data_IF_494276973726
#
_entry.id   IF_494276973726
#
_cell.length_a   1.000
_cell.length_b   1.000
_cell.length_c   1.000
_cell.angle_alpha   90.00
_cell.angle_beta   90.00
_cell.angle_gamma   90.00
#
_symmetry.space_group_name_H-M   'P 1'
#
loop_
_entity.id
_entity.type
_entity.pdbx_description
1 polymer ?
#
# COMPACT_ATOMS: atom_id res chain seq x y z
N UNK A 1 -9.41 -10.63 0.65
CA UNK A 1 -9.30 -9.76 0.97
C UNK A 1 -8.10 -9.77 1.95
N UNK A 2 -7.33 -8.88 1.86
CA UNK A 2 -5.93 -9.07 3.04
C UNK A 2 -5.60 -7.66 3.36
N UNK A 3 -5.66 -7.65 4.92
CA UNK A 3 -5.49 -6.59 5.68
C UNK A 3 -4.04 -7.17 6.57
N UNK A 4 -3.34 -5.90 6.89
CA UNK A 4 -2.28 -6.39 8.10
C UNK A 4 -3.19 -6.12 9.23
N UNK A 5 -2.92 -6.61 10.58
CA UNK A 5 -3.28 -6.61 11.83
C UNK A 5 -2.74 -5.68 12.23
N UNK A 6 -2.07 -4.57 11.59
CA UNK A 6 -1.01 -3.77 12.85
C UNK A 6 -1.37 -2.30 12.23
N UNK A 7 -2.20 -2.18 10.86
CA UNK A 7 -2.59 -0.88 10.35
C UNK A 7 -4.39 -0.08 11.09
N UNK A 8 -4.29 0.62 10.95
CA UNK A 8 -5.47 0.98 11.08
C UNK A 8 -5.96 2.20 9.89
N UNK A 9 -6.93 2.02 9.43
CA UNK A 9 -7.51 2.77 8.08
C UNK A 9 -8.90 3.59 8.32
N UNK A 10 -8.77 4.83 7.71
CA UNK A 10 -10.02 5.89 8.09
C UNK A 10 -10.97 5.27 7.52
N UNK A 11 -12.20 5.17 7.96
CA UNK A 11 -13.35 4.69 7.42
C UNK A 11 -13.53 5.09 5.83
N UNK A 12 -13.28 5.75 5.72
CA UNK A 12 -13.72 6.76 4.00
C UNK A 12 -12.57 6.29 3.23
N UNK A 13 -11.16 5.96 3.87
CA UNK A 13 -10.47 4.90 2.90
C UNK A 13 -11.11 3.33 2.75
N UNK A 14 -11.55 2.74 3.53
CA UNK A 14 -12.27 1.65 3.58
C UNK A 14 -13.47 1.68 2.74
N UNK A 15 -14.28 2.46 2.89
CA UNK A 15 -15.51 2.78 2.20
C UNK A 15 -15.01 3.11 0.19
N UNK A 16 -13.85 3.46 0.21
CA UNK A 16 -13.21 4.09 -1.48
C UNK A 16 -12.71 2.88 -2.15
N UNK A 17 -11.96 2.24 -1.22
CA UNK A 17 -11.41 1.17 -1.44
C UNK A 17 -12.66 -0.14 -1.89
N UNK A 18 -13.14 -0.05 -1.24
CA UNK A 18 -14.79 -1.28 -1.69
C UNK A 18 -15.77 -0.96 -2.21
N UNK A 19 -15.76 0.49 -3.01
CA UNK A 19 -16.27 0.93 -4.29
C UNK A 19 -15.69 0.44 -5.25
N UNK A 20 -14.19 1.04 -5.51
CA UNK A 20 -13.47 0.75 -6.02
C UNK A 20 -13.49 -0.90 -6.69
N UNK A 21 -13.18 -1.87 -5.61
CA UNK A 21 -13.51 -3.18 -6.10
C UNK A 21 -14.46 -3.57 -6.10
N UNK A 22 -15.44 -2.93 -6.30
CA UNK A 22 -17.20 -3.54 -6.90
C UNK A 22 -16.76 -2.76 -8.12
N UNK A 23 -16.64 -1.78 -8.58
CA UNK A 23 -16.32 -1.16 -9.71
C UNK A 23 -15.57 -2.21 -10.47
N UNK A 24 -14.81 -3.30 -9.94
CA UNK A 24 -13.47 -3.86 -10.65
C UNK A 24 -13.20 -5.53 -10.68
N UNK A 25 -15.00 -6.15 -9.95
CA UNK A 25 -14.85 -7.09 -9.36
C UNK A 25 -14.72 -8.24 -10.15
N UNK A 26 -15.65 -8.12 -11.48
CA UNK A 26 -15.25 -9.10 -12.99
C UNK A 26 -13.72 -9.07 -13.15
N UNK A 27 -12.92 -8.17 -13.30
CA UNK A 27 -11.91 -8.62 -13.14
C UNK A 27 -10.21 -9.39 -12.28
N UNK A 28 -11.10 -9.65 -11.14
CA UNK A 28 -10.74 -10.60 -10.11
C UNK A 28 -10.67 -12.10 -10.61
N UNK A 29 -11.32 -12.55 -11.61
CA UNK A 29 -10.95 -13.59 -12.04
C UNK A 29 -9.35 -14.14 -12.45
N UNK A 30 -9.12 -13.06 -13.51
CA UNK A 30 -7.55 -13.38 -13.68
C UNK A 30 -6.47 -11.84 -13.38
N UNK A 31 -6.82 -11.08 -12.21
CA UNK A 31 -5.67 -10.40 -11.37
C UNK A 31 -6.23 -10.23 -10.29
N UNK A 32 -5.01 -9.77 -9.55
CA UNK A 32 -5.28 -9.41 -8.27
C UNK A 32 -5.15 -7.86 -8.41
N UNK A 33 -5.23 -7.13 -6.82
CA UNK A 33 -5.56 -5.67 -6.90
C UNK A 33 -4.97 -5.15 -5.87
N UNK A 34 -4.18 -4.08 -6.07
CA UNK A 34 -3.52 -3.33 -4.97
C UNK A 34 -4.01 -1.77 -4.80
N UNK A 35 -4.25 -1.41 -3.84
CA UNK A 35 -4.63 0.15 -3.60
C UNK A 35 -3.38 1.06 -3.39
N UNK A 36 -3.25 2.31 -4.24
CA UNK A 36 -2.05 3.44 -3.80
C UNK A 36 -2.71 4.55 -4.22
N UNK A 37 -2.06 5.48 -3.64
CA UNK A 37 -2.33 6.67 -3.29
C UNK A 37 -1.07 7.49 -4.51
N UNK A 38 -1.27 8.29 -5.09
CA UNK A 38 -0.35 9.65 -5.26
C UNK A 38 -0.74 10.59 -4.56
N UNK A 39 1.08 10.82 -3.63
CA UNK A 39 1.33 11.82 -2.62
C UNK A 39 2.39 12.19 -2.71
N UNK A 40 2.67 13.13 -2.43
CA UNK A 40 4.00 14.66 -2.79
C UNK A 40 4.65 13.63 -1.65
N UNK A 41 5.95 14.08 -1.55
CA UNK A 41 6.86 13.36 -0.58
C UNK A 41 7.04 14.62 0.08
N UNK A 42 7.16 15.75 0.20
CA UNK A 42 6.77 16.31 0.93
C UNK A 42 5.80 16.83 2.11
N UNK A 43 4.65 16.66 1.59
CA UNK A 43 3.55 16.25 2.65
C UNK A 43 3.76 14.83 3.69
N UNK A 44 4.35 13.67 2.68
CA UNK A 44 4.67 12.47 3.95
C UNK A 44 5.73 13.01 4.92
N UNK A 45 6.62 14.01 4.28
CA UNK A 45 7.71 14.13 5.28
C UNK A 45 7.07 15.33 6.55
N UNK A 46 6.13 16.27 5.97
CA UNK A 46 5.54 16.87 7.12
C UNK A 46 4.99 16.18 8.05
N UNK A 47 3.86 15.08 7.51
CA UNK A 47 3.69 14.50 8.11
C UNK A 47 3.92 13.51 9.48
N UNK A 48 5.05 12.85 8.82
CA UNK A 48 6.37 12.68 9.71
C UNK A 48 6.97 13.09 10.37
N UNK A 49 7.52 14.47 10.09
CA UNK A 49 8.23 15.34 10.87
C UNK A 49 8.25 14.85 12.54
N UNK A 50 9.97 14.50 12.27
CA UNK A 50 9.97 14.28 13.89
C UNK A 50 11.73 14.77 14.21
N UNK A 51 12.02 15.23 15.00
CA UNK A 51 13.57 15.91 16.02
C UNK A 51 13.91 14.68 16.67
N UNK A 52 13.53 13.43 16.06
CA UNK A 52 14.74 12.11 16.66
C UNK A 52 15.10 11.88 15.21
N UNK A 53 16.42 11.90 15.34
CA UNK A 53 16.97 11.54 13.88
C UNK A 53 17.29 9.91 13.99
N UNK A 54 17.19 9.21 15.05
CA UNK A 54 17.18 7.79 15.25
C UNK A 54 15.69 7.30 14.74
N UNK A 55 14.76 7.89 14.08
CA UNK A 55 13.21 7.27 13.62
C UNK A 55 13.15 7.56 12.43
N UNK A 56 12.94 6.70 11.79
CA UNK A 56 12.96 6.11 10.33
C UNK A 56 11.80 5.65 10.02
N UNK A 57 10.63 6.49 9.22
CA UNK A 57 9.32 5.95 8.34
C UNK A 57 9.86 5.10 6.87
N UNK A 58 9.22 3.97 6.95
CA UNK A 58 9.61 3.13 5.78
C UNK A 58 8.42 3.27 5.05
N UNK A 59 8.48 3.22 3.64
CA UNK A 59 7.09 3.56 2.94
C UNK A 59 7.37 2.78 1.43
N UNK A 60 6.24 1.77 1.65
CA UNK A 60 5.87 1.15 0.03
C UNK A 60 5.14 1.85 -0.90
N UNK A 61 6.11 1.92 -1.90
CA UNK A 61 5.12 2.15 -2.93
C UNK A 61 5.48 1.45 -4.05
N UNK A 62 4.75 1.76 -5.17
CA UNK A 62 4.33 1.49 -6.59
C UNK A 62 5.14 1.62 -7.41
N UNK A 63 5.74 0.81 -8.23
CA UNK A 63 6.49 0.94 -9.67
C UNK A 63 4.97 0.55 -10.42
N UNK A 64 4.32 1.37 -11.33
CA UNK A 64 3.32 1.12 -12.36
C UNK A 64 3.97 1.26 -13.46
N UNK A 65 3.57 0.27 -14.55
CA UNK A 65 2.87 0.74 -16.18
C UNK A 65 1.85 0.89 -16.54
N UNK A 66 1.12 1.62 -17.29
CA UNK A 66 0.54 1.54 -18.29
C UNK A 66 -0.04 0.78 -19.45
N UNK A 67 -1.42 0.02 -19.32
CA UNK A 67 -1.31 -0.86 -20.11
C UNK A 67 -3.02 -0.67 -20.85
N UNK A 68 -3.00 0.39 -21.99
CA UNK A 68 -4.28 0.67 -21.98
C UNK A 68 -4.55 1.83 -21.10
N UNK A 69 -5.81 1.49 -20.74
CA UNK A 69 -6.61 2.66 -19.53
C UNK A 69 -6.25 2.02 -18.07
N UNK A 70 -5.98 0.96 -18.16
CA UNK A 70 -5.28 0.69 -16.49
C UNK A 70 -3.77 0.80 -16.35
N UNK A 71 -3.21 0.30 -14.71
CA UNK A 71 -2.71 0.75 -14.34
C UNK A 71 -2.17 -0.93 -13.58
N UNK A 72 -0.94 -1.71 -14.14
CA UNK A 72 -0.41 -2.06 -13.35
C UNK A 72 0.50 -2.63 -12.74
N UNK A 73 0.47 -3.07 -12.05
CA UNK A 73 2.36 -2.75 -10.74
C UNK A 73 3.04 -3.30 -11.40
N UNK A 74 4.35 -2.88 -11.77
CA UNK A 74 5.32 -3.44 -12.02
C UNK A 74 6.24 -4.35 -10.93
N UNK A 75 6.52 -3.82 -10.07
CA UNK A 75 7.18 -3.99 -8.51
C UNK A 75 6.68 -3.26 -7.96
N UNK A 76 6.52 -3.61 -6.61
CA UNK A 76 6.78 -3.06 -5.21
C UNK A 76 8.17 -2.89 -4.82
N UNK A 77 8.16 -1.64 -4.25
CA UNK A 77 9.72 -1.26 -3.72
C UNK A 77 8.99 -0.61 -2.31
N UNK A 78 10.39 -0.68 -1.31
CA UNK A 78 10.26 0.10 -0.39
C UNK A 78 11.79 1.15 -0.14
N UNK A 79 11.41 2.22 0.51
CA UNK A 79 12.61 2.88 1.28
C UNK A 79 11.99 4.15 2.10
N UNK A 80 12.99 4.11 2.79
CA UNK A 80 13.14 4.89 4.13
C UNK A 80 12.78 6.39 3.54
N UNK A 81 11.69 7.06 4.12
CA UNK A 81 11.20 8.48 3.68
C UNK A 81 12.30 8.92 3.16
N UNK A 82 13.27 9.62 4.06
CA UNK A 82 14.64 10.55 4.26
C UNK A 82 15.32 10.24 2.80
N UNK A 83 14.98 9.26 2.32
CA UNK A 83 16.19 8.64 1.04
C UNK A 83 15.71 9.05 -0.24
N UNK A 84 14.52 9.99 -0.27
CA UNK A 84 13.85 10.52 -1.21
C UNK A 84 14.15 11.48 -1.55
N UNK A 85 15.47 12.27 -1.93
CA UNK A 85 15.77 13.68 -2.50
C UNK A 85 14.77 13.90 -3.93
N UNK A 86 15.22 13.62 -5.23
CA UNK A 86 14.52 14.01 -6.15
C UNK A 86 13.30 14.31 -6.66
N UNK A 87 12.51 13.32 -6.27
CA UNK A 87 11.19 12.46 -6.33
C UNK A 87 10.11 13.48 -6.35
N UNK A 88 9.50 14.29 -6.59
CA UNK A 88 8.15 15.15 -6.23
C UNK A 88 7.02 14.52 -5.85
N UNK A 89 6.95 13.07 -6.16
CA UNK A 89 5.51 12.15 -5.99
C UNK A 89 5.86 11.02 -5.99
N UNK A 90 4.76 10.07 -5.02
CA UNK A 90 5.27 8.89 -5.10
C UNK A 90 4.03 7.89 -5.61
N UNK A 91 3.83 6.91 -6.18
CA UNK A 91 2.16 6.05 -5.39
C UNK A 91 2.14 5.08 -4.35
N UNK A 92 2.42 5.59 -2.98
CA UNK A 92 2.83 4.95 -1.87
C UNK A 92 1.31 3.77 -1.54
N UNK A 93 1.78 2.53 -1.93
CA UNK A 93 1.07 1.80 -1.08
C UNK A 93 -0.11 2.24 -0.30
N UNK A 94 -1.04 1.52 -0.16
CA UNK A 94 -2.33 1.47 0.73
C UNK A 94 -2.47 -0.06 0.69
N UNK A 95 -2.27 -0.50 2.45
CA UNK A 95 -1.81 -1.95 2.33
C UNK A 95 -2.62 -3.00 2.56
N UNK A 96 -3.97 -2.78 1.24
CA UNK A 96 -4.74 -3.55 1.61
C UNK A 96 -4.90 -4.64 -0.05
N UNK A 97 -4.44 -5.87 -0.08
CA UNK A 97 -4.79 -6.15 -1.01
C UNK A 97 -5.57 -7.33 -1.76
N UNK A 98 -6.54 -7.76 -2.85
CA UNK A 98 -7.06 -8.35 -3.22
C UNK A 98 -6.27 -9.26 -4.34
N UNK A 99 -6.47 -10.55 -3.39
CA UNK A 99 -5.89 -11.76 -4.44
C UNK A 99 -7.19 -12.36 -5.11
N UNK A 100 -7.26 -13.24 -6.51
CA UNK A 100 -7.86 -13.72 -6.53
C UNK A 100 -7.74 -15.26 -6.31
N UNK A 101 -8.49 -16.42 -6.50
CA UNK A 101 -8.42 -17.84 -5.96
C UNK A 101 -7.20 -18.19 -6.36
N UNK A 102 -7.04 -18.16 -7.73
CA UNK A 102 -6.03 -18.61 -7.97
C UNK A 102 -4.60 -17.93 -7.89
N UNK A 103 -4.46 -16.93 -7.00
CA UNK A 103 -3.17 -16.02 -6.97
C UNK A 103 -3.00 -16.37 -5.42
N UNK A 104 -4.19 -17.07 -4.46
CA UNK A 104 -3.66 -17.54 -3.15
C UNK A 104 -3.70 -18.88 -3.15
N UNK A 105 -3.40 -19.68 -4.34
CA UNK A 105 -3.30 -21.17 -4.54
C UNK A 105 -1.63 -20.95 -4.51
N UNK A 106 -1.58 -19.90 -5.45
CA UNK A 106 -0.05 -20.30 -5.88
C UNK A 106 0.36 -19.41 -4.83
N UNK A 107 0.40 -18.45 -4.07
CA UNK A 107 1.03 -18.29 -2.59
C UNK A 107 1.36 -19.28 -1.72
N UNK A 108 0.27 -20.04 -1.47
CA UNK A 108 -0.06 -21.62 -0.83
C UNK A 108 1.48 -22.49 -1.23
N UNK A 109 1.54 -22.63 -2.36
CA UNK A 109 2.50 -23.69 -3.38
C UNK A 109 3.94 -23.13 -3.07
N UNK A 110 3.84 -21.61 -3.18
CA UNK A 110 5.38 -21.55 -3.23
C UNK A 110 5.79 -20.94 -2.03
N UNK A 111 4.82 -20.87 -0.87
CA UNK A 111 5.21 -21.17 0.71
C UNK A 111 5.66 -21.62 1.44
N UNK A 112 5.31 -23.14 0.57
CA UNK A 112 5.87 -24.19 0.51
C UNK A 112 7.04 -24.51 0.47
N UNK A 113 7.94 -23.99 -0.61
CA UNK A 113 9.14 -24.33 -1.00
C UNK A 113 10.06 -23.02 -0.83
N UNK A 114 9.67 -21.75 -0.11
CA UNK A 114 10.78 -20.96 0.31
C UNK A 114 10.27 -19.91 1.66
N UNK A 115 11.12 -19.64 2.22
CA UNK A 115 11.00 -18.40 3.36
C UNK A 115 10.26 -17.34 2.90
N UNK A 116 9.38 -16.24 2.90
CA UNK A 116 9.31 -15.22 2.64
C UNK A 116 8.86 -14.50 4.06
N UNK A 117 9.10 -13.41 4.23
CA UNK A 117 9.43 -12.65 5.08
C UNK A 117 8.61 -11.38 5.07
N UNK A 118 7.90 -10.87 3.83
CA UNK A 118 6.78 -9.92 3.66
C UNK A 118 5.95 -10.01 2.31
N UNK A 119 4.74 -9.86 2.71
CA UNK A 119 3.57 -9.45 1.40
C UNK A 119 4.40 -9.15 -0.21
N UNK A 120 5.00 -7.94 0.51
CA UNK A 120 5.71 -7.64 -0.85
C UNK A 120 7.11 -8.54 -1.34
N UNK A 121 7.57 -9.43 -0.92
CA UNK A 121 7.93 -10.37 -1.88
C UNK A 121 7.51 -11.07 -2.52
N UNK A 122 6.46 -12.34 -1.48
CA UNK A 122 5.45 -12.43 -2.06
C UNK A 122 4.81 -11.93 -3.39
N UNK A 123 4.36 -10.65 -3.29
CA UNK A 123 3.45 -9.58 -4.63
C UNK A 123 4.69 -9.88 -5.96
N UNK A 124 5.73 -9.71 -5.71
CA UNK A 124 6.76 -9.33 -6.59
C UNK A 124 7.38 -10.48 -7.20
N UNK A 125 7.59 -11.66 -6.29
CA UNK A 125 7.69 -13.06 -6.96
C UNK A 125 6.70 -13.53 -7.97
N UNK A 126 5.63 -13.49 -7.66
CA UNK A 126 4.23 -13.25 -8.74
C UNK A 126 4.21 -12.63 -9.67
N UNK A 127 3.89 -11.08 -9.22
CA UNK A 127 4.68 -10.56 -10.76
C UNK A 127 5.26 -11.14 -11.37
N UNK A 128 6.87 -11.19 -11.08
CA UNK A 128 7.84 -11.92 -12.05
C UNK A 128 7.24 -13.38 -12.85
N UNK A 129 6.50 -13.95 -11.93
CA UNK A 129 5.52 -14.78 -12.99
C UNK A 129 4.83 -14.49 -14.00
N UNK A 130 4.56 -13.33 -14.30
CA UNK A 130 3.95 -12.36 -15.39
C UNK A 130 2.41 -12.11 -14.92
N UNK A 131 2.50 -12.72 -13.53
CA UNK A 131 0.33 -12.23 -12.86
C UNK A 131 0.58 -11.08 -12.82
N UNK A 132 -1.10 -10.67 -13.16
CA UNK A 132 -1.54 -9.12 -13.30
C UNK A 132 -2.01 -8.95 -11.90
N UNK A 133 -1.36 -7.93 -11.25
CA UNK A 133 -1.74 -7.03 -10.29
C UNK A 133 -2.22 -5.61 -11.02
N UNK A 134 -3.60 -5.12 -11.15
CA UNK A 134 -4.26 -3.83 -11.56
C UNK A 134 -4.08 -3.34 -9.62
N UNK A 135 -3.37 -1.75 -10.20
CA UNK A 135 -2.91 -0.42 -9.36
C UNK A 135 -4.54 0.18 -9.12
N UNK A 136 -5.27 0.51 -8.32
CA UNK A 136 -6.13 1.35 -8.31
C UNK A 136 -5.74 2.27 -7.55
N UNK A 137 -6.58 3.54 -7.52
CA UNK A 137 -6.17 5.21 -6.60
C UNK A 137 -7.06 4.96 -6.03
N UNK A 138 -6.21 5.30 -5.16
CA UNK A 138 -7.44 6.25 -3.79
C UNK A 138 -7.09 7.32 -3.87
N UNK A 139 -8.12 8.69 -3.42
CA UNK A 139 -7.83 9.71 -3.21
C UNK A 139 -6.64 9.96 -2.32
N UNK A 140 -5.58 10.68 -2.41
CA UNK A 140 -4.88 10.78 -0.92
C UNK A 140 -4.84 11.73 -0.06
N UNK A 141 -6.36 12.18 0.24
CA UNK A 141 -7.12 12.99 1.37
C UNK A 141 -7.48 11.25 2.52
N UNK A 142 -7.44 10.08 2.14
CA UNK A 142 -7.92 9.34 3.32
C UNK A 142 -6.35 8.92 3.59
N UNK A 143 -6.09 8.90 4.83
CA UNK A 143 -4.95 7.91 5.96
C UNK A 143 -5.35 6.90 6.51
N UNK A 144 -4.38 6.32 6.30
CA UNK A 144 -3.91 4.79 7.37
C UNK A 144 -2.80 4.86 8.30
N UNK A 145 -2.09 4.68 9.00
CA UNK A 145 -1.79 4.60 10.01
C UNK A 145 -0.81 2.94 10.13
N UNK A 146 0.11 2.60 9.39
CA UNK A 146 0.91 1.65 10.15
C UNK A 146 1.86 1.30 11.62
N UNK A 147 1.25 0.94 12.58
CA UNK A 147 1.64 1.12 13.81
C UNK A 147 2.44 0.95 13.99
N UNK A 148 3.58 0.82 13.40
CA UNK A 148 4.98 -0.13 13.52
C UNK A 148 5.53 0.99 14.36
N UNK A 149 5.80 1.92 14.89
CA UNK A 149 6.87 2.52 15.48
C UNK A 149 5.73 3.67 16.46
N UNK A 150 6.79 4.43 17.65
CA UNK A 150 6.30 5.74 18.39
C UNK A 150 5.30 7.04 17.47
N UNK A 151 6.54 7.00 16.49
CA UNK A 151 6.11 8.09 15.15
C UNK A 151 4.23 8.08 15.31
N UNK A 152 3.61 6.68 15.01
CA UNK A 152 2.64 6.58 14.23
C UNK A 152 1.27 7.00 14.98
N UNK A 153 1.81 6.39 16.40
CA UNK A 153 1.05 6.86 17.44
C UNK A 153 0.66 8.06 17.59
N UNK A 154 1.55 8.54 17.66
CA UNK A 154 1.75 10.25 17.84
C UNK A 154 0.62 10.78 16.89
N UNK A 155 1.10 10.77 15.49
CA UNK A 155 0.58 11.38 14.55
C UNK A 155 -1.26 10.85 14.81
N UNK A 156 -1.46 9.30 14.99
CA UNK A 156 -3.28 9.10 15.14
C UNK A 156 -3.38 9.38 16.41
N UNK A 157 -2.76 10.06 17.39
CA UNK A 157 -3.76 10.91 18.77
C UNK A 157 -3.67 12.12 17.86
N UNK A 158 -2.87 12.58 17.37
CA UNK A 158 -3.02 14.21 17.08
C UNK A 158 -4.32 14.64 16.62
N UNK A 159 -4.65 13.47 15.77
CA UNK A 159 -5.84 13.03 14.79
C UNK A 159 -7.13 13.04 15.42
N UNK A 160 -6.84 12.47 16.71
CA UNK A 160 -7.88 12.06 17.17
C UNK A 160 -8.71 12.81 18.31
N UNK A 161 -7.71 13.65 18.66
CA UNK A 161 -7.84 14.98 19.40
C UNK A 161 -8.73 15.79 17.98
N UNK A 162 -8.46 15.67 17.14
CA UNK A 162 -8.72 17.20 16.41
C UNK A 162 -10.33 16.69 15.97
N UNK A 163 -10.52 15.82 15.65
CA UNK A 163 -11.52 14.98 15.15
C UNK A 163 -13.13 14.57 16.96
N UNK A 164 -12.32 14.85 18.19
CA UNK A 164 -13.19 14.94 19.24
C UNK A 164 -13.34 16.59 19.77
N UNK A 165 -13.11 17.60 19.02
CA UNK A 165 -13.28 18.67 19.31
C UNK A 165 -14.80 19.09 18.45
#
# INVERSE_FOLDING_TARGET
MIFPGDTIFDYNLLQEALNLLLKNYSLLDNCSIVFYRKIKISSLKERFKTNDPNLFKTISYLKINRNGSKSVVRKIKQRTLNSFKNKKTIHQIIPIFIFSFRIVQEIKNIANCNRFKTIREIVNLIIKKEEIFLALSIDPEYNFYDIDSPIDLMILNEKKKKDGQ
#
